data_IF_521330369009
#
_entry.id   IF_521330369009
#
_cell.length_a   1.000
_cell.length_b   1.000
_cell.length_c   1.000
_cell.angle_alpha   90.00
_cell.angle_beta   90.00
_cell.angle_gamma   90.00
#
_symmetry.space_group_name_H-M   'P 1'
#
loop_
_entity.id
_entity.type
_entity.pdbx_description
1 polymer ?
#
# COMPACT_ATOMS: atom_id res chain seq x y z
N UNK A 1 -3.26 -10.04 6.27
CA UNK A 1 -2.55 -10.34 4.78
C UNK A 1 -1.23 -10.31 4.69
N UNK A 2 -0.79 -8.58 4.71
CA UNK A 2 0.90 -8.55 4.51
C UNK A 2 1.37 -8.55 5.35
N UNK A 3 1.07 -8.36 6.71
CA UNK A 3 2.09 -8.54 8.00
C UNK A 3 2.21 -10.67 8.16
N UNK A 4 0.97 -11.40 8.07
CA UNK A 4 1.27 -12.52 7.82
C UNK A 4 1.74 -13.86 6.81
N UNK A 5 2.06 -12.95 5.76
CA UNK A 5 2.85 -12.84 4.55
C UNK A 5 4.11 -12.44 4.41
N UNK A 6 4.71 -11.62 4.67
CA UNK A 6 6.16 -10.95 4.91
C UNK A 6 6.60 -10.94 5.95
N UNK A 7 6.02 -11.12 7.33
CA UNK A 7 6.65 -11.20 8.95
C UNK A 7 6.81 -12.25 9.56
N UNK A 8 7.00 -13.26 8.63
CA UNK A 8 7.05 -14.72 9.02
C UNK A 8 8.85 -15.14 9.67
N UNK A 9 9.50 -14.27 10.01
CA UNK A 9 10.53 -14.15 10.46
C UNK A 9 11.05 -12.69 11.14
N UNK A 10 12.34 -12.85 11.72
CA UNK A 10 13.05 -11.68 12.39
C UNK A 10 13.83 -10.92 11.05
N UNK A 11 13.81 -9.45 11.09
CA UNK A 11 14.66 -8.72 9.82
C UNK A 11 15.22 -8.06 10.46
N UNK A 12 16.36 -7.51 9.68
CA UNK A 12 17.44 -6.61 10.57
C UNK A 12 17.31 -5.12 9.89
N UNK A 13 16.55 -4.42 8.99
CA UNK A 13 16.19 -3.86 8.29
C UNK A 13 14.82 -3.44 8.92
N UNK A 14 14.32 -2.57 8.92
CA UNK A 14 12.84 -1.64 9.07
C UNK A 14 12.63 -0.70 8.15
N UNK A 15 12.09 -0.55 7.66
CA UNK A 15 11.64 1.07 6.72
C UNK A 15 10.37 1.26 7.22
N UNK A 16 10.50 3.01 7.74
CA UNK A 16 9.73 3.79 8.47
C UNK A 16 8.74 5.02 7.75
N UNK A 17 7.88 4.62 7.18
CA UNK A 17 7.22 6.19 6.87
C UNK A 17 6.64 6.98 7.94
N UNK A 18 5.74 7.97 7.88
CA UNK A 18 5.45 8.84 8.18
C UNK A 18 3.81 8.64 8.88
N UNK A 19 2.95 8.54 7.06
CA UNK A 19 1.91 8.30 7.74
C UNK A 19 1.07 7.43 6.39
N UNK A 20 -0.11 7.02 6.69
CA UNK A 20 -0.82 6.94 5.48
C UNK A 20 -1.30 7.79 4.43
N UNK A 21 -0.69 7.70 2.82
CA UNK A 21 -0.94 8.97 1.84
C UNK A 21 -2.39 7.96 1.23
N UNK A 22 -3.04 9.14 1.12
CA UNK A 22 -4.92 9.15 0.57
C UNK A 22 -4.63 7.78 -0.61
N UNK A 23 -3.46 7.81 -1.52
CA UNK A 23 -3.85 6.83 -2.80
C UNK A 23 -2.80 5.58 -2.91
N UNK A 24 -2.32 5.74 -1.56
CA UNK A 24 -1.61 4.16 -1.18
C UNK A 24 -2.15 3.27 -0.15
N UNK A 25 -1.49 3.76 1.21
CA UNK A 25 -1.62 2.71 2.15
C UNK A 25 -3.16 2.90 2.80
N UNK A 26 -3.74 3.53 2.56
CA UNK A 26 -5.28 4.30 2.94
C UNK A 26 -6.24 3.99 1.84
N UNK A 27 -5.66 3.26 0.10
CA UNK A 27 -6.28 2.20 0.02
C UNK A 27 -6.17 0.67 0.12
N UNK A 28 -4.97 0.15 0.14
CA UNK A 28 -4.45 -0.54 0.08
C UNK A 28 -4.18 -1.79 1.59
N UNK A 29 -4.03 -0.69 2.74
CA UNK A 29 -3.89 -1.52 3.88
C UNK A 29 -2.21 -1.30 4.22
N UNK A 30 -1.70 -1.84 3.17
CA UNK A 30 0.05 -2.33 2.84
C UNK A 30 1.13 -0.34 3.16
N UNK A 31 1.80 -0.54 3.87
CA UNK A 31 2.28 0.64 4.05
C UNK A 31 3.61 0.72 2.68
N UNK A 32 3.47 2.02 1.88
CA UNK A 32 3.81 2.52 0.90
C UNK A 32 3.16 2.03 -0.32
N UNK A 33 1.65 1.48 0.25
CA UNK A 33 1.13 1.04 -1.03
C UNK A 33 0.71 1.14 -2.32
N UNK A 34 1.37 1.65 -3.54
CA UNK A 34 1.28 1.84 -4.61
C UNK A 34 0.20 0.53 -5.27
N UNK A 35 -0.97 0.98 -5.59
CA UNK A 35 -2.04 -0.37 -6.26
C UNK A 35 -1.37 -1.13 -6.87
N UNK A 36 -1.22 -1.14 -8.00
CA UNK A 36 -0.76 -2.13 -8.55
C UNK A 36 0.66 -2.86 -8.47
N UNK A 37 1.84 -2.20 -7.62
CA UNK A 37 2.81 -3.20 -7.31
C UNK A 37 2.45 -4.00 -5.87
N UNK A 38 1.51 -3.21 -4.87
CA UNK A 38 0.40 -4.57 -4.40
C UNK A 38 0.03 -5.53 -4.41
N UNK A 39 -1.22 -5.34 -5.72
CA UNK A 39 -1.33 -6.53 -6.26
C UNK A 39 -0.87 -7.29 -7.30
N UNK A 40 -0.16 -6.58 -8.17
CA UNK A 40 0.71 -7.18 -9.24
C UNK A 40 2.07 -8.09 -8.92
N UNK A 41 2.86 -7.41 -7.97
CA UNK A 41 4.19 -7.64 -7.13
C UNK A 41 3.91 -8.66 -5.55
N UNK A 42 3.18 -7.59 -4.80
CA UNK A 42 3.06 -8.64 -3.50
C UNK A 42 1.92 -9.39 -3.78
N UNK A 43 1.58 -9.61 -4.36
CA UNK A 43 0.26 -10.51 -5.18
C UNK A 43 -0.62 -10.76 -3.38
N UNK A 44 -0.94 -8.88 -3.79
CA UNK A 44 -2.69 -9.06 -2.20
C UNK A 44 -3.28 -8.08 -2.62
N UNK A 45 -4.29 -8.90 -2.72
CA UNK A 45 -5.70 -8.00 -2.92
C UNK A 45 -7.26 -8.35 -1.61
N UNK A 46 -8.14 -7.99 -1.77
CA UNK A 46 -8.96 -8.29 -0.78
C UNK A 46 -9.88 -7.25 -0.61
N UNK A 47 -11.35 -7.44 0.26
CA UNK A 47 -11.86 -6.16 0.39
C UNK A 47 -11.78 -5.36 1.39
N UNK A 48 -11.78 -4.00 1.09
CA UNK A 48 -11.23 -3.16 1.84
C UNK A 48 -12.98 -2.65 1.67
N UNK A 49 -13.06 -2.31 3.16
CA UNK A 49 -14.39 -1.68 3.41
C UNK A 49 -14.09 0.20 3.64
N UNK A 50 -15.33 0.75 4.26
CA UNK A 50 -14.67 2.32 3.80
C UNK A 50 -14.83 2.73 5.77
N UNK A 51 -14.28 3.83 5.82
CA UNK A 51 -14.41 4.75 7.59
C UNK A 51 -15.70 4.67 7.54
N UNK A 52 -16.28 4.72 8.80
CA UNK A 52 -17.61 5.58 9.51
C UNK A 52 -17.51 6.78 8.95
N UNK A 53 -16.44 7.77 8.49
CA UNK A 53 -16.61 8.91 8.09
C UNK A 53 -15.60 9.04 6.73
N UNK A 54 -16.23 9.46 5.59
CA UNK A 54 -15.57 9.84 4.23
C UNK A 54 -15.75 10.75 3.50
N UNK A 55 -14.19 11.46 3.32
CA UNK A 55 -14.58 12.90 2.69
C UNK A 55 -14.73 12.70 1.52
N UNK A 56 -15.17 13.66 0.48
CA UNK A 56 -15.82 13.38 -0.98
C UNK A 56 -14.29 13.58 -1.52
N UNK A 57 -13.43 14.30 -1.39
CA UNK A 57 -12.25 14.62 -1.96
C UNK A 57 -11.06 13.48 -1.70
N UNK A 58 -11.39 12.74 -0.43
CA UNK A 58 -10.95 11.48 -0.53
C UNK A 58 -11.40 10.02 -0.13
N UNK A 59 -12.00 9.44 -1.13
CA UNK A 59 -12.90 8.88 -0.69
C UNK A 59 -11.60 7.28 -0.96
N UNK A 60 -12.21 5.99 -0.32
CA UNK A 60 -11.77 4.83 -0.13
C UNK A 60 -12.29 3.70 -0.96
N UNK A 61 -12.00 3.31 -2.25
CA UNK A 61 -12.17 2.53 -3.21
C UNK A 61 -11.10 1.30 -3.49
N UNK A 62 -10.54 0.95 -2.64
CA UNK A 62 -9.72 0.38 -2.28
C UNK A 62 -9.05 -0.10 -3.21
N UNK A 63 -8.39 -1.75 -4.21
CA UNK A 63 -7.63 -1.64 -4.92
C UNK A 63 -8.60 -0.53 -6.39
N UNK A 64 -9.62 -0.61 -6.27
CA UNK A 64 -10.38 -0.09 -7.71
C UNK A 64 -9.93 1.39 -7.78
N UNK A 65 -8.92 2.11 -6.95
CA UNK A 65 -8.64 3.12 -6.99
C UNK A 65 -7.63 3.89 -8.16
N UNK A 66 -7.91 4.37 -9.33
CA UNK A 66 -7.48 4.83 -9.94
C UNK A 66 -6.31 5.74 -10.09
N UNK A 67 -6.02 6.15 -9.08
CA UNK A 67 -5.18 7.23 -8.48
C UNK A 67 -4.01 7.03 -7.70
N UNK A 68 -2.46 7.13 -8.18
CA UNK A 68 -1.39 6.85 -7.51
C UNK A 68 -0.51 7.90 -6.77
N UNK A 69 0.27 7.69 -5.85
CA UNK A 69 0.99 8.57 -5.26
C UNK A 69 2.38 7.93 -5.57
N UNK A 70 2.39 10.00 -6.30
CA UNK A 70 4.00 9.74 -7.53
C UNK A 70 4.95 9.48 -6.57
N UNK A 71 5.00 10.19 -5.36
CA UNK A 71 6.46 10.26 -4.71
C UNK A 71 6.55 8.46 -4.26
N UNK A 72 5.29 7.91 -4.12
CA UNK A 72 5.67 6.32 -3.35
C UNK A 72 6.39 5.38 -4.29
N UNK A 73 5.78 5.94 -5.89
CA UNK A 73 6.37 5.16 -6.91
C UNK A 73 7.73 4.69 -7.14
N UNK A 74 8.44 6.09 -6.64
CA UNK A 74 9.73 5.70 -6.65
C UNK A 74 10.05 5.04 -5.99
N UNK A 75 9.94 4.55 -4.67
CA UNK A 75 10.48 4.26 -3.62
C UNK A 75 10.01 2.72 -3.92
N UNK A 76 9.02 2.24 -4.52
CA UNK A 76 8.51 1.15 -5.17
C UNK A 76 9.28 0.64 -5.83
N UNK A 77 9.49 1.26 -7.28
CA UNK A 77 10.58 0.66 -8.40
C UNK A 77 12.13 0.73 -8.21
N UNK A 78 12.60 1.49 -7.05
CA UNK A 78 13.75 1.21 -6.50
C UNK A 78 13.35 -0.22 -5.74
N UNK A 79 12.80 -0.48 -4.46
CA UNK A 79 12.36 -2.09 -3.77
C UNK A 79 12.37 -3.02 -4.88
N UNK A 80 11.52 -3.11 -5.80
CA UNK A 80 11.19 -3.83 -7.19
C UNK A 80 12.76 -4.14 -7.78
N UNK A 81 13.67 -3.38 -8.00
CA UNK A 81 14.88 -3.33 -8.82
C UNK A 81 16.03 -4.11 -7.67
N UNK A 82 15.57 -3.82 -6.46
CA UNK A 82 17.11 -4.27 -5.55
C UNK A 82 16.50 -6.15 -5.35
N UNK A 83 16.24 -6.33 -6.49
CA UNK A 83 16.01 -7.83 -6.39
C UNK A 83 17.09 -8.90 -6.60
#
# INVERSE_FOLDING_TARGET
>A
MYVHKYCNSTKKIMYFGMNPGPWGMSQTGVPFGEISAVRDWLGIEGPVNKPEYELRERPVKGFDCARTEVFIKKIIITLVNLR
#
